data_IF_475645153596
#
_entry.id   IF_475645153596
#
_cell.length_a   1.000
_cell.length_b   1.000
_cell.length_c   1.000
_cell.angle_alpha   90.00
_cell.angle_beta   90.00
_cell.angle_gamma   90.00
#
_symmetry.space_group_name_H-M   'P 1'
#
loop_
_entity.id
_entity.type
_entity.pdbx_description
1 polymer ?
#
# COMPACT_ATOMS: atom_id res chain seq x y z
N UNK A 1 -74.74 6.70 -18.29
CA UNK A 1 -73.59 7.10 -18.29
C UNK A 1 -72.64 6.42 -17.29
N UNK A 2 -72.31 5.09 -18.20
CA UNK A 2 -72.04 3.88 -17.60
C UNK A 2 -70.17 3.61 -18.66
N UNK A 3 -69.39 3.53 -17.88
CA UNK A 3 -67.60 2.19 -18.16
C UNK A 3 -67.34 3.00 -17.43
N UNK A 4 -66.52 2.10 -16.38
CA UNK A 4 -65.78 2.07 -15.37
C UNK A 4 -64.69 1.41 -16.05
N UNK A 5 -63.44 1.47 -16.01
CA UNK A 5 -62.26 0.78 -16.73
C UNK A 5 -61.29 0.85 -15.66
N UNK A 6 -61.38 -0.63 -15.77
CA UNK A 6 -60.15 -0.92 -15.00
C UNK A 6 -59.09 -1.45 -15.76
N UNK A 7 -57.83 -0.29 -15.29
CA UNK A 7 -56.83 -0.44 -15.69
C UNK A 7 -55.67 -1.65 -15.48
N UNK A 8 -55.61 -2.58 -15.12
CA UNK A 8 -54.44 -3.65 -14.82
C UNK A 8 -53.35 -3.56 -15.08
N UNK A 9 -52.48 -3.08 -13.85
CA UNK A 9 -50.88 -3.04 -14.06
C UNK A 9 -50.37 -4.44 -14.08
N UNK A 10 -49.66 -4.52 -15.41
CA UNK A 10 -48.78 -5.28 -15.82
C UNK A 10 -47.03 -5.15 -14.82
N UNK A 11 -46.43 -6.08 -14.65
CA UNK A 11 -45.53 -6.36 -14.13
C UNK A 11 -44.23 -5.74 -14.92
N UNK A 12 -42.97 -5.33 -14.35
CA UNK A 12 -41.95 -5.20 -15.03
C UNK A 12 -41.16 -6.08 -14.31
N UNK A 13 -40.69 -7.42 -15.74
CA UNK A 13 -39.97 -8.12 -15.89
C UNK A 13 -38.70 -8.32 -15.15
N UNK A 14 -38.14 -8.22 -13.80
CA UNK A 14 -37.05 -8.15 -13.27
C UNK A 14 -35.83 -8.83 -14.24
N UNK A 15 -35.43 -8.67 -15.10
CA UNK A 15 -33.91 -9.80 -15.71
C UNK A 15 -32.82 -9.69 -15.10
N UNK A 16 -32.45 -10.87 -14.85
CA UNK A 16 -31.00 -10.88 -14.08
C UNK A 16 -30.21 -9.98 -14.83
N UNK A 17 -29.54 -8.97 -14.29
CA UNK A 17 -28.77 -8.39 -14.24
C UNK A 17 -27.37 -9.20 -13.87
N UNK A 18 -26.71 -10.17 -14.95
CA UNK A 18 -25.37 -10.37 -14.93
C UNK A 18 -24.22 -9.59 -14.47
N UNK A 19 -24.00 -9.77 -13.26
CA UNK A 19 -22.92 -9.32 -12.78
C UNK A 19 -21.53 -9.81 -13.63
N UNK A 20 -21.38 -8.93 -14.48
CA UNK A 20 -19.84 -8.96 -15.17
C UNK A 20 -18.78 -9.19 -13.65
N UNK A 21 -18.36 -10.49 -13.98
CA UNK A 21 -17.19 -10.66 -12.87
C UNK A 21 -15.98 -9.64 -13.39
N UNK A 22 -15.89 -8.53 -12.76
CA UNK A 22 -14.79 -7.59 -12.80
C UNK A 22 -13.55 -8.80 -13.18
N UNK A 23 -12.28 -8.58 -13.92
CA UNK A 23 -11.03 -9.10 -14.40
C UNK A 23 -10.76 -8.10 -13.15
N UNK A 24 -10.16 -8.66 -11.59
CA UNK A 24 -9.50 -8.06 -10.77
C UNK A 24 -7.74 -8.13 -11.37
N UNK A 25 -7.58 -7.39 -11.16
CA UNK A 25 -6.40 -6.92 -11.63
C UNK A 25 -5.17 -8.03 -10.46
N UNK A 26 -4.49 -8.89 -10.97
CA UNK A 26 -3.17 -9.48 -10.60
C UNK A 26 -2.24 -9.19 -10.44
N UNK A 27 -1.38 -9.66 -9.81
CA UNK A 27 0.24 -8.54 -9.27
C UNK A 27 0.81 -9.64 -10.12
N UNK A 28 2.19 -9.69 -10.76
CA UNK A 28 2.71 -11.08 -11.22
C UNK A 28 3.71 -11.56 -10.40
N UNK A 29 3.75 -12.86 -10.82
CA UNK A 29 4.27 -13.46 -9.40
C UNK A 29 5.08 -13.42 -9.01
N UNK A 30 6.66 -12.98 -9.75
CA UNK A 30 7.62 -12.07 -9.43
C UNK A 30 7.24 -11.06 -8.34
N UNK A 31 6.58 -10.18 -8.37
CA UNK A 31 6.14 -9.16 -7.65
C UNK A 31 5.51 -10.01 -6.40
N UNK A 32 4.47 -10.77 -6.27
CA UNK A 32 4.24 -11.66 -5.12
C UNK A 32 5.05 -12.57 -4.74
N UNK A 33 5.94 -12.75 -4.95
CA UNK A 33 7.22 -13.65 -4.79
C UNK A 33 7.92 -12.53 -3.69
N UNK A 34 8.40 -11.45 -3.91
CA UNK A 34 9.07 -10.10 -3.70
C UNK A 34 8.28 -9.96 -2.29
N UNK A 35 6.89 -9.60 -2.49
CA UNK A 35 5.98 -8.98 -0.81
C UNK A 35 6.47 -10.16 -0.10
N UNK A 36 6.29 -11.44 -0.94
CA UNK A 36 6.10 -12.46 0.48
C UNK A 36 7.55 -12.90 0.75
N UNK A 37 8.82 -11.91 0.87
CA UNK A 37 9.77 -11.95 1.42
C UNK A 37 9.87 -10.60 2.37
N UNK A 38 8.95 -9.60 2.45
CA UNK A 38 9.24 -8.62 3.26
C UNK A 38 7.87 -8.81 4.81
N UNK A 39 8.36 -10.07 5.30
CA UNK A 39 8.15 -10.51 6.46
C UNK A 39 7.62 -9.20 7.49
N UNK A 40 8.47 -8.11 7.51
CA UNK A 40 8.26 -6.83 8.38
C UNK A 40 7.19 -6.24 8.27
N UNK A 41 6.57 -6.13 7.06
CA UNK A 41 5.75 -5.26 6.12
C UNK A 41 4.27 -5.99 6.10
N UNK A 42 4.15 -7.37 6.60
CA UNK A 42 3.02 -8.79 5.77
C UNK A 42 1.50 -8.00 6.04
N UNK A 43 1.03 -6.89 7.43
CA UNK A 43 0.29 -6.27 7.22
C UNK A 43 0.09 -4.95 6.66
N UNK A 44 1.32 -4.17 6.40
CA UNK A 44 1.06 -3.05 4.96
C UNK A 44 0.63 -3.40 3.91
N UNK A 45 1.18 -4.87 3.53
CA UNK A 45 0.88 -5.23 1.90
C UNK A 45 -0.05 -6.16 2.24
N UNK A 46 -0.84 -6.55 2.95
CA UNK A 46 -2.52 -7.54 3.11
C UNK A 46 -3.11 -6.08 2.71
N UNK A 47 -2.86 -5.22 3.50
CA UNK A 47 -3.78 -3.68 3.26
C UNK A 47 -3.63 -3.25 2.01
N UNK A 48 -2.88 -3.27 1.17
CA UNK A 48 -2.54 -2.37 -0.18
C UNK A 48 -3.17 -3.99 -1.06
N UNK A 49 -2.78 -5.17 -0.73
CA UNK A 49 -3.48 -5.85 -1.53
C UNK A 49 -4.68 -6.06 -1.87
N UNK A 50 -5.91 -5.56 -0.36
CA UNK A 50 -6.96 -5.06 -0.80
C UNK A 50 -7.51 -4.43 -1.53
N UNK A 51 -6.63 -3.44 -2.46
CA UNK A 51 -6.73 -2.58 -3.20
C UNK A 51 -6.76 -3.49 -5.00
N UNK A 52 -6.51 -4.46 -5.10
CA UNK A 52 -6.32 -5.43 -6.39
C UNK A 52 -7.58 -5.69 -7.25
N UNK A 53 -8.26 -5.65 -6.26
CA UNK A 53 -9.74 -5.86 -6.94
C UNK A 53 -10.34 -4.46 -7.42
N UNK A 54 -10.32 -3.33 -6.61
CA UNK A 54 -10.19 -2.48 -7.65
C UNK A 54 -8.88 -1.65 -8.69
N UNK A 55 -8.31 -2.63 -9.13
CA UNK A 55 -7.83 -2.62 -10.23
C UNK A 55 -6.00 -2.04 -9.89
N UNK A 56 -5.05 -1.70 -11.03
CA UNK A 56 -3.56 -1.99 -10.80
C UNK A 56 -3.73 -0.66 -9.90
N UNK A 57 -3.99 0.58 -10.57
CA UNK A 57 -3.72 2.43 -9.77
C UNK A 57 -4.33 2.48 -8.87
N UNK A 58 -5.46 1.38 -7.85
CA UNK A 58 -5.62 1.55 -6.68
C UNK A 58 -4.45 1.48 -6.03
N UNK A 59 -4.25 -0.15 -6.44
CA UNK A 59 -2.91 -0.78 -5.76
C UNK A 59 -1.72 -0.15 -5.64
N UNK A 60 -1.47 0.55 -6.58
CA UNK A 60 0.06 1.28 -6.28
C UNK A 60 -0.53 2.93 -5.98
N UNK A 61 -1.22 3.27 -6.11
CA UNK A 61 -1.75 4.71 -5.01
C UNK A 61 -1.17 3.78 -3.26
N UNK A 62 -1.94 2.74 -3.30
CA UNK A 62 -2.15 2.01 -1.85
C UNK A 62 -0.33 2.10 -1.34
N UNK A 63 0.08 1.18 -2.40
CA UNK A 63 1.66 1.29 -1.86
C UNK A 63 2.28 1.96 -1.57
N UNK A 64 2.04 3.18 -2.60
CA UNK A 64 3.13 4.19 -2.63
C UNK A 64 2.87 4.88 -1.21
N UNK A 65 1.69 5.56 -0.71
CA UNK A 65 1.27 6.11 0.34
C UNK A 65 1.68 5.24 1.73
N UNK A 66 1.36 3.52 1.44
CA UNK A 66 1.69 3.58 2.79
C UNK A 66 3.61 3.14 2.95
N UNK A 67 4.19 3.23 2.11
CA UNK A 67 5.57 3.08 1.49
C UNK A 67 6.54 5.25 1.41
N UNK A 68 4.82 5.94 1.81
CA UNK A 68 6.09 7.13 1.72
C UNK A 68 6.80 7.35 3.27
N UNK A 69 7.87 8.23 3.49
CA UNK A 69 8.60 8.57 3.97
C UNK A 69 8.03 9.77 4.72
N UNK A 70 8.08 9.52 6.31
CA UNK A 70 7.56 10.79 6.93
C UNK A 70 8.29 11.81 6.66
N UNK A 71 10.12 11.57 6.79
CA UNK A 71 11.24 12.54 6.71
C UNK A 71 11.00 13.98 5.45
N UNK A 72 11.08 13.00 4.25
CA UNK A 72 11.42 13.64 2.93
C UNK A 72 9.85 13.30 1.93
N UNK A 73 8.76 12.82 2.54
CA UNK A 73 7.62 13.25 1.70
C UNK A 73 7.49 12.30 0.65
N UNK A 74 8.92 11.27 0.27
CA UNK A 74 8.74 10.88 -0.50
C UNK A 74 8.61 9.22 -0.44
N UNK A 75 8.48 8.33 -1.66
CA UNK A 75 8.54 6.86 -1.27
C UNK A 75 9.77 6.55 -0.81
N UNK A 76 9.64 5.66 -0.21
CA UNK A 76 10.84 5.15 1.01
C UNK A 76 12.29 4.75 0.17
N UNK A 77 13.62 5.33 0.60
CA UNK A 77 14.64 4.60 -0.38
C UNK A 77 15.45 4.05 0.53
N UNK A 78 16.14 3.05 0.83
CA UNK A 78 16.79 2.20 1.63
C UNK A 78 16.14 2.22 2.85
N UNK A 79 14.85 1.66 2.97
CA UNK A 79 13.99 1.68 3.98
C UNK A 79 14.81 1.13 5.08
N UNK A 80 14.39 1.65 6.00
CA UNK A 80 14.78 0.88 7.95
C UNK A 80 13.61 0.79 8.33
N UNK A 81 12.99 -0.32 8.37
CA UNK A 81 12.00 -1.12 9.16
C UNK A 81 12.01 -1.34 10.15
N UNK A 82 11.02 -0.46 11.16
CA UNK A 82 11.71 0.24 12.52
C UNK A 82 10.89 -1.44 13.78
N UNK A 83 11.23 -1.64 14.86
CA UNK A 83 10.75 -2.19 15.90
C UNK A 83 8.53 -2.00 16.30
N UNK A 84 8.18 -0.74 15.67
CA UNK A 84 7.49 -0.01 15.45
C UNK A 84 6.64 -0.11 14.22
N UNK A 85 7.17 -0.87 13.78
CA UNK A 85 6.89 -1.37 12.60
C UNK A 85 6.16 -0.33 11.44
N UNK A 86 7.46 1.27 11.37
CA UNK A 86 7.28 1.86 10.28
C UNK A 86 8.53 2.06 9.40
N UNK A 87 8.41 2.70 8.12
CA UNK A 87 9.20 2.79 7.28
C UNK A 87 9.73 4.03 7.16
N UNK A 88 11.09 4.39 7.44
CA UNK A 88 11.99 5.21 7.31
C UNK A 88 13.19 5.41 6.46
N UNK A 89 13.31 6.27 5.64
CA UNK A 89 14.97 6.26 4.81
C UNK A 89 15.75 6.16 5.35
N UNK A 90 16.68 5.44 5.51
CA UNK A 90 18.00 5.07 6.05
C UNK A 90 18.60 6.92 6.47
N UNK A 91 18.87 7.02 4.98
CA UNK A 91 19.56 8.46 5.30
C UNK A 91 18.65 9.91 6.46
N UNK A 92 17.34 9.57 5.95
CA UNK A 92 16.72 10.48 7.04
C UNK A 92 16.48 9.79 8.75
N UNK A 93 16.46 8.86 9.33
CA UNK A 93 16.61 8.23 10.15
C UNK A 93 18.15 8.27 10.94
N UNK A 94 19.38 8.32 10.64
CA UNK A 94 20.71 8.64 10.58
C UNK A 94 20.89 10.24 10.72
N UNK A 95 20.01 10.98 10.22
CA UNK A 95 20.27 12.37 10.37
C UNK A 95 19.26 12.96 11.48
N UNK A 96 18.22 12.55 11.51
CA UNK A 96 17.55 12.16 13.29
C UNK A 96 18.16 11.71 13.92
N UNK A 97 19.17 10.90 14.56
CA UNK A 97 20.18 10.54 15.07
C UNK A 97 21.19 11.09 15.26
N UNK A 98 21.70 11.55 14.00
CA UNK A 98 22.99 12.75 14.43
C UNK A 98 22.19 14.00 15.61
N UNK A 99 21.49 14.19 14.89
CA UNK A 99 20.65 15.42 16.05
C UNK A 99 20.60 15.30 17.68
N UNK A 100 20.71 13.99 17.58
CA UNK A 100 20.83 12.92 19.08
C UNK A 100 18.98 12.91 19.66
N UNK A 101 18.09 12.62 18.47
CA UNK A 101 16.86 12.18 18.19
C UNK A 101 16.31 10.66 17.88
N UNK A 102 16.69 10.08 19.20
CA UNK A 102 16.42 8.82 18.87
C UNK A 102 14.84 8.03 19.01
N UNK A 103 13.88 8.70 18.84
CA UNK A 103 12.82 8.28 18.41
C UNK A 103 12.10 8.00 16.64
N UNK A 104 11.30 7.01 16.78
CA UNK A 104 10.40 7.16 15.25
C UNK A 104 10.06 8.21 14.90
N UNK A 105 10.63 8.77 13.61
CA UNK A 105 10.23 10.11 13.10
C UNK A 105 8.20 9.95 12.96
N UNK A 106 8.05 8.30 12.57
CA UNK A 106 5.97 8.70 12.18
C UNK A 106 5.63 8.31 13.66
N UNK A 107 5.60 7.63 14.92
CA UNK A 107 5.02 7.67 15.70
C UNK A 107 5.72 8.29 17.27
N UNK A 108 6.85 8.41 16.95
CA UNK A 108 7.61 8.87 18.86
C UNK A 108 8.20 8.02 19.07
N UNK A 109 8.05 6.64 19.16
CA UNK A 109 8.41 5.28 19.74
C UNK A 109 10.06 5.75 19.95
N UNK A 110 10.66 5.80 20.82
CA UNK A 110 11.68 5.28 21.37
C UNK A 110 12.43 4.03 20.91
N UNK A 111 13.17 4.50 20.01
CA UNK A 111 14.25 3.28 19.58
C UNK A 111 15.70 2.80 20.23
N UNK A 112 15.96 4.03 20.69
CA UNK A 112 17.30 3.88 21.40
C UNK A 112 18.01 4.25 21.34
N UNK A 113 19.32 4.49 21.46
CA UNK A 113 20.87 4.87 20.73
C UNK A 113 21.43 4.00 20.14
N UNK A 114 21.05 2.70 20.67
CA UNK A 114 22.20 1.69 19.84
C UNK A 114 21.18 0.74 18.59
N UNK A 115 20.51 1.44 18.30
CA UNK A 115 19.36 0.87 17.22
C UNK A 115 20.52 1.15 16.15
N UNK A 116 20.02 -0.27 15.23
CA UNK A 116 21.06 -0.53 13.89
C UNK A 116 20.18 0.07 12.76
N UNK A 117 20.58 0.66 12.03
CA UNK A 117 20.17 0.99 11.01
C UNK A 117 20.54 0.08 9.82
N UNK A 118 19.65 -1.20 9.65
CA UNK A 118 19.73 -2.42 8.72
C UNK A 118 18.51 -2.02 7.71
N UNK A 119 18.61 -1.95 6.56
CA UNK A 119 18.05 -2.03 5.19
C UNK A 119 17.21 -3.00 4.82
N UNK A 120 15.71 -2.77 4.92
CA UNK A 120 15.30 -3.87 4.60
C UNK A 120 14.85 -3.80 2.84
N UNK A 121 15.89 -5.32 2.58
CA UNK A 121 16.31 -5.69 1.65
C UNK A 121 14.52 -5.99 0.41
N UNK A 122 14.37 -6.50 0.99
CA UNK A 122 13.02 -7.03 0.54
C UNK A 122 12.33 -6.34 0.18
N UNK A 123 12.02 -5.06 1.01
CA UNK A 123 11.27 -4.16 0.57
C UNK A 123 11.64 -2.94 -0.49
N UNK A 124 12.86 -2.97 -0.46
CA UNK A 124 13.32 -1.77 -1.23
C UNK A 124 13.48 -2.74 -2.67
N UNK A 125 13.74 -3.82 -2.59
CA UNK A 125 13.27 -4.81 -4.32
C UNK A 125 11.66 -4.70 -4.90
N UNK A 126 11.03 -5.27 -3.75
CA UNK A 126 9.52 -4.41 -3.84
C UNK A 126 9.27 -3.20 -4.42
N UNK A 127 9.83 -1.82 -4.05
CA UNK A 127 9.69 -0.68 -4.85
C UNK A 127 10.30 -0.67 -5.87
N UNK A 128 11.32 -0.90 -6.22
CA UNK A 128 12.10 -0.91 -7.37
C UNK A 128 11.48 -2.03 -8.72
N UNK A 129 10.73 -2.78 -8.08
CA UNK A 129 10.07 -3.54 -9.12
C UNK A 129 8.60 -2.69 -9.56
N UNK A 130 7.89 -1.95 -8.60
CA UNK A 130 6.23 -1.60 -8.41
C UNK A 130 6.72 -0.37 -9.25
N UNK A 131 7.79 0.63 -8.93
CA UNK A 131 8.16 1.94 -9.52
C UNK A 131 9.62 2.31 -9.70
N UNK A 132 9.74 1.35 -10.89
CA UNK A 132 11.43 1.43 -11.93
C UNK A 132 11.86 2.74 -12.00
N UNK A 133 13.25 3.02 -11.51
CA UNK A 133 13.55 4.50 -11.19
C UNK A 133 13.17 5.32 -10.23
N UNK A 134 12.33 4.83 -9.26
CA UNK A 134 12.14 6.30 -8.66
C UNK A 134 13.37 6.57 -7.03
N UNK A 135 14.38 6.12 -7.70
CA UNK A 135 15.64 5.78 -6.67
C UNK A 135 16.85 7.03 -7.67
N UNK A 136 16.81 6.94 -8.68
CA UNK A 136 17.76 7.84 -9.51
C UNK A 136 18.11 8.94 -9.38
N UNK A 137 17.39 9.90 -7.92
CA UNK A 137 18.21 10.96 -7.06
C UNK A 137 18.05 10.94 -5.85
N UNK A 138 18.14 9.65 -5.56
CA UNK A 138 17.89 9.38 -3.92
C UNK A 138 19.11 9.57 -3.23
#
# INVERSE_FOLDING_TARGET
MDTEIEGEREEDKNEPVKKRKALGYSIGKEIEALIGKDNQNCRMWDECKTKLPEGQVHFLSSVQDKFLCVCCQELVFQPVTTECAHNVCKTCLQRSFKAKVFTCPACRHDLGKDHKLEVNKPLSKCLLALFPGYDASR
#
